data_IF_797059644034
#
_entry.id   IF_797059644034
#
_cell.length_a   1.000
_cell.length_b   1.000
_cell.length_c   1.000
_cell.angle_alpha   90.00
_cell.angle_beta   90.00
_cell.angle_gamma   90.00
#
_symmetry.space_group_name_H-M   'P 1'
#
loop_
_entity.id
_entity.type
_entity.pdbx_description
1 polymer ?
#
# COMPACT_ATOMS: atom_id res chain seq x y z
N UNK A 1 17.60 27.41 -4.97
CA UNK A 1 17.18 25.76 -5.72
C UNK A 1 17.19 24.81 -4.30
N UNK A 2 16.21 25.24 -3.18
CA UNK A 2 16.32 24.79 -1.99
C UNK A 2 14.85 23.99 -1.88
N UNK A 3 13.78 24.47 -2.46
CA UNK A 3 12.42 23.64 -2.93
C UNK A 3 12.36 22.55 -2.80
N UNK A 4 13.21 21.72 -3.97
CA UNK A 4 13.20 20.48 -4.09
C UNK A 4 14.12 19.26 -2.93
N UNK A 5 15.04 19.69 -1.69
CA UNK A 5 15.29 19.48 -0.91
C UNK A 5 14.40 19.15 0.52
N UNK A 6 13.68 19.89 0.31
CA UNK A 6 12.36 20.10 1.85
C UNK A 6 10.94 19.37 0.79
N UNK A 7 10.78 19.66 -0.39
CA UNK A 7 9.80 19.39 -0.83
C UNK A 7 9.36 17.69 -1.22
N UNK A 8 10.57 16.88 -1.43
CA UNK A 8 10.63 15.29 -1.44
C UNK A 8 10.22 14.74 0.29
N UNK A 9 10.91 15.43 1.25
CA UNK A 9 10.77 14.40 2.45
C UNK A 9 9.15 15.19 3.15
N UNK A 10 8.79 16.07 2.50
CA UNK A 10 7.68 16.56 2.63
C UNK A 10 6.58 16.10 2.09
N UNK A 11 6.78 15.28 0.36
CA UNK A 11 5.71 14.45 -0.01
C UNK A 11 5.61 13.51 -0.13
N UNK A 12 6.68 12.58 0.76
CA UNK A 12 6.42 11.18 1.07
C UNK A 12 5.40 10.67 2.05
N UNK A 13 4.86 11.81 3.21
CA UNK A 13 4.32 11.55 4.25
C UNK A 13 2.78 11.73 3.22
N UNK A 14 2.34 12.79 2.39
CA UNK A 14 1.16 12.74 1.75
C UNK A 14 0.94 11.57 0.46
N UNK A 15 2.17 10.66 0.26
CA UNK A 15 1.98 10.12 -0.78
C UNK A 15 1.66 8.35 0.07
N UNK A 16 2.36 8.59 0.98
CA UNK A 16 1.84 7.18 1.67
C UNK A 16 0.55 7.28 2.46
N UNK A 17 -0.36 8.52 2.82
CA UNK A 17 -1.47 8.90 3.16
C UNK A 17 -2.55 8.51 2.06
N UNK A 18 -2.05 8.89 1.09
CA UNK A 18 -2.91 9.16 -0.14
C UNK A 18 -3.21 7.13 -0.78
N UNK A 19 -1.88 6.87 -1.24
CA UNK A 19 -1.50 5.15 -1.08
C UNK A 19 -2.65 4.13 -0.29
N UNK A 20 -2.51 4.68 1.07
CA UNK A 20 -3.22 3.64 2.04
C UNK A 20 -4.28 3.89 2.19
N UNK A 21 -4.81 5.27 1.65
CA UNK A 21 -6.51 5.80 1.61
C UNK A 21 -7.13 4.99 0.58
N UNK A 22 -6.72 5.08 -1.09
CA UNK A 22 -6.57 4.58 -1.95
C UNK A 22 -7.15 3.07 -1.99
N UNK A 23 -6.12 1.96 -1.56
CA UNK A 23 -5.71 0.88 -1.31
C UNK A 23 -7.94 -0.07 -0.05
N UNK A 24 -7.75 1.22 0.87
CA UNK A 24 -8.67 0.99 1.69
C UNK A 24 -10.07 0.69 1.46
N UNK A 25 -9.91 1.82 0.00
CA UNK A 25 -11.17 1.94 -0.97
C UNK A 25 -11.16 0.45 -1.86
N UNK A 26 -10.12 0.71 -2.26
CA UNK A 26 -10.43 -1.01 -3.24
C UNK A 26 -10.62 -1.84 -2.46
N UNK A 27 -9.93 -2.29 -1.02
CA UNK A 27 -10.39 -3.50 -0.91
C UNK A 27 -11.93 -3.42 -0.27
N UNK A 28 -12.39 -2.30 0.28
CA UNK A 28 -14.00 -2.10 0.52
C UNK A 28 -14.67 -2.85 -0.92
N UNK A 29 -14.00 -2.18 -2.05
CA UNK A 29 -15.24 -2.44 -3.09
C UNK A 29 -14.90 -3.69 -3.65
N UNK A 30 -13.65 -4.25 -3.43
CA UNK A 30 -13.48 -5.78 -3.14
C UNK A 30 -14.49 -6.94 -2.86
N UNK A 31 -14.62 -6.43 -1.16
CA UNK A 31 -15.24 -7.24 -0.78
C UNK A 31 -16.75 -7.20 -0.91
N UNK A 32 -17.20 -5.59 -1.25
CA UNK A 32 -18.59 -5.55 -1.59
C UNK A 32 -18.55 -6.21 -3.37
N UNK A 33 -17.94 -6.42 -3.95
CA UNK A 33 -18.18 -7.21 -5.30
C UNK A 33 -17.77 -8.79 -4.95
N UNK A 34 -17.16 -8.91 -4.38
CA UNK A 34 -17.34 -10.24 -3.55
C UNK A 34 -18.74 -11.17 -2.95
N UNK A 35 -19.25 -10.26 -2.40
CA UNK A 35 -20.00 -10.48 -1.40
C UNK A 35 -21.79 -10.43 -2.50
N UNK A 36 -21.94 -9.55 -3.24
CA UNK A 36 -22.88 -9.02 -4.27
C UNK A 36 -22.86 -10.09 -5.44
N UNK A 37 -21.86 -10.48 -5.59
CA UNK A 37 -21.88 -11.50 -6.56
C UNK A 37 -21.18 -12.60 -6.62
N UNK A 38 -21.64 -13.03 -4.98
CA UNK A 38 -21.18 -14.37 -4.56
C UNK A 38 -19.87 -15.40 -5.12
N UNK A 39 -18.97 -14.40 -5.12
CA UNK A 39 -17.70 -14.87 -5.70
C UNK A 39 -16.80 -15.26 -4.21
N UNK A 40 -15.97 -16.60 -4.57
CA UNK A 40 -15.72 -17.00 -3.37
C UNK A 40 -14.30 -16.03 -3.43
N UNK A 41 -13.95 -14.81 -1.98
CA UNK A 41 -12.48 -14.27 -2.09
C UNK A 41 -12.30 -14.14 -0.75
N UNK A 42 -10.98 -13.59 -0.30
CA UNK A 42 -9.98 -13.41 0.54
C UNK A 42 -11.39 -12.44 1.45
N UNK A 43 -11.51 -11.30 0.74
CA UNK A 43 -12.24 -9.90 1.71
C UNK A 43 -13.67 -11.19 2.29
N UNK A 44 -14.77 -11.76 1.93
CA UNK A 44 -15.98 -12.33 2.20
C UNK A 44 -15.48 -13.60 2.79
N UNK A 45 -14.20 -14.47 2.83
CA UNK A 45 -13.81 -15.17 3.84
C UNK A 45 -13.75 -14.52 4.84
N UNK A 46 -12.48 -13.30 5.21
CA UNK A 46 -12.45 -12.39 6.78
C UNK A 46 -13.95 -12.27 7.05
N UNK A 47 -14.44 -11.62 6.23
CA UNK A 47 -15.71 -11.41 6.36
C UNK A 47 -16.44 -12.22 7.78
N UNK A 48 -16.52 -13.60 6.90
CA UNK A 48 -17.15 -15.06 7.16
C UNK A 48 -16.61 -15.33 8.50
N UNK A 49 -15.43 -15.17 8.94
CA UNK A 49 -14.30 -15.40 9.48
C UNK A 49 -14.84 -14.41 11.41
N UNK A 50 -14.98 -13.19 10.74
CA UNK A 50 -15.52 -12.15 11.84
C UNK A 50 -17.14 -12.26 11.91
N UNK A 51 -17.86 -12.86 11.45
CA UNK A 51 -19.18 -12.99 11.80
C UNK A 51 -19.25 -14.35 12.61
N UNK A 52 -18.68 -15.39 12.66
CA UNK A 52 -18.24 -16.69 13.26
C UNK A 52 -17.21 -15.97 14.39
N UNK A 53 -17.14 -15.08 14.96
CA UNK A 53 -16.21 -15.15 15.64
C UNK A 53 -14.67 -15.66 15.86
N UNK A 54 -14.31 -16.95 14.51
CA UNK A 54 -12.80 -17.14 14.45
C UNK A 54 -11.90 -16.25 14.30
N UNK A 55 -11.25 -15.65 15.51
CA UNK A 55 -10.23 -14.82 15.49
C UNK A 55 -8.94 -15.75 14.45
N UNK A 56 -8.71 -16.91 14.84
CA UNK A 56 -7.42 -17.61 13.63
C UNK A 56 -7.53 -16.80 12.29
N UNK A 57 -8.95 -17.30 11.83
CA UNK A 57 -9.10 -16.84 10.54
C UNK A 57 -8.94 -15.57 10.10
N UNK A 58 -9.57 -14.42 11.01
CA UNK A 58 -9.30 -13.03 10.91
C UNK A 58 -7.81 -12.77 10.31
N UNK A 59 -7.47 -13.16 11.82
CA UNK A 59 -5.67 -12.81 11.97
C UNK A 59 -5.17 -13.53 10.22
N UNK A 60 -5.33 -14.80 10.18
CA UNK A 60 -4.81 -15.14 8.99
C UNK A 60 -4.69 -14.28 7.94
N UNK A 61 -6.41 -13.96 7.64
CA UNK A 61 -6.33 -13.10 6.34
C UNK A 61 -5.64 -11.36 6.65
N UNK A 62 -5.68 -11.26 7.44
CA UNK A 62 -5.23 -9.94 8.08
C UNK A 62 -3.72 -9.66 7.73
N UNK A 63 -2.84 -11.04 8.20
CA UNK A 63 -1.49 -11.10 7.54
C UNK A 63 -1.47 -11.02 6.28
N UNK A 64 -2.01 -12.13 5.44
CA UNK A 64 -2.32 -12.02 3.84
C UNK A 64 -2.45 -11.09 2.91
N UNK A 65 -3.02 -10.21 3.50
CA UNK A 65 -3.48 -8.48 3.04
C UNK A 65 -2.21 -7.52 3.59
N UNK A 66 -1.53 -7.64 4.81
CA UNK A 66 -0.40 -7.12 5.25
C UNK A 66 0.81 -7.39 4.27
N UNK A 67 0.76 -8.44 3.85
CA UNK A 67 2.16 -8.93 3.02
C UNK A 67 1.64 -8.50 1.28
N UNK A 68 0.78 -8.27 0.77
CA UNK A 68 -0.02 -8.27 -0.22
C UNK A 68 0.56 -6.40 -0.46
N UNK A 69 -0.07 -5.76 0.83
CA UNK A 69 0.02 -4.54 1.27
C UNK A 69 1.14 -3.96 0.92
N UNK A 70 2.57 -4.55 1.96
CA UNK A 70 3.77 -4.11 1.81
C UNK A 70 4.29 -4.41 0.12
N UNK A 71 4.24 -5.51 -0.23
CA UNK A 71 4.18 -5.28 -1.77
C UNK A 71 3.94 -4.15 -2.55
N UNK A 72 2.85 -3.90 -2.62
CA UNK A 72 2.50 -2.40 -2.85
C UNK A 72 2.90 -1.25 -2.50
N UNK A 73 3.33 -1.12 -1.49
CA UNK A 73 4.25 -0.59 -1.09
C UNK A 73 5.49 -0.09 -1.58
N UNK A 74 6.10 -1.30 -1.33
CA UNK A 74 7.54 -1.35 -2.06
C UNK A 74 7.28 -1.15 -3.69
N UNK A 75 6.29 -1.43 -4.23
CA UNK A 75 6.06 -1.09 -5.85
C UNK A 75 6.02 0.23 -6.38
N UNK A 76 4.94 0.97 -5.29
CA UNK A 76 5.21 2.89 -4.73
C UNK A 76 6.53 3.09 -4.71
N UNK A 77 7.23 2.52 -3.71
CA UNK A 77 8.65 3.04 -3.86
C UNK A 77 9.53 2.97 -4.48
N UNK A 78 9.51 2.13 -5.07
CA UNK A 78 10.07 1.35 -6.67
C UNK A 78 9.85 2.33 -7.89
N UNK A 79 9.09 2.87 -7.94
CA UNK A 79 8.26 3.39 -9.24
C UNK A 79 8.58 5.25 -8.77
N UNK A 80 8.15 5.75 -7.35
CA UNK A 80 9.20 6.58 -7.12
C UNK A 80 10.38 6.61 -7.22
N UNK A 81 11.34 5.48 -7.33
CA UNK A 81 12.31 5.57 -7.51
C UNK A 81 12.91 5.80 -8.98
N UNK A 82 12.30 4.63 -9.54
CA UNK A 82 12.20 4.96 -11.14
C UNK A 82 11.75 6.50 -11.68
N UNK A 83 10.87 7.22 -11.11
CA UNK A 83 10.36 8.22 -11.94
C UNK A 83 10.76 9.56 -11.54
N UNK A 84 11.42 9.23 -10.56
CA UNK A 84 12.62 10.68 -10.01
C UNK A 84 14.06 10.03 -10.48
N UNK A 85 14.95 10.65 -11.55
CA UNK A 85 15.97 10.13 -12.24
C UNK A 85 16.85 10.91 -10.95
N UNK A 86 17.05 11.73 -9.85
CA UNK A 86 17.96 12.97 -9.28
C UNK A 86 18.53 12.11 -8.15
N UNK A 87 17.89 10.63 -7.95
CA UNK A 87 18.22 9.92 -6.60
C UNK A 87 20.22 9.59 -7.42
N UNK A 88 20.11 9.52 -8.80
CA UNK A 88 21.41 9.48 -9.45
C UNK A 88 22.18 10.65 -9.20
N UNK A 89 21.85 11.89 -8.87
CA UNK A 89 23.02 12.45 -9.22
C UNK A 89 23.36 12.94 -7.57
N UNK A 90 23.31 12.66 -6.46
CA UNK A 90 23.89 12.33 -5.19
C UNK A 90 25.41 11.57 -4.70
N UNK A 91 25.91 10.87 -6.11
CA UNK A 91 26.83 9.94 -6.20
C UNK A 91 28.22 10.76 -6.65
N UNK A 92 27.51 11.94 -7.50
CA UNK A 92 28.29 12.97 -7.91
C UNK A 92 29.18 13.84 -7.59
N UNK A 93 28.88 14.11 -5.84
CA UNK A 93 29.44 15.30 -6.17
C UNK A 93 29.97 15.26 -4.32
N UNK A 94 30.58 14.17 -3.46
CA UNK A 94 31.61 14.50 -2.47
C UNK A 94 33.28 14.15 -2.89
N UNK A 95 33.18 14.79 -3.81
CA UNK A 95 34.62 14.82 -4.35
C UNK A 95 35.35 16.15 -4.79
N UNK A 96 35.51 17.03 -3.21
CA UNK A 96 36.32 17.93 -3.04
C UNK A 96 35.93 18.60 -1.50
#
# INVERSE_FOLDING_TARGET
MVIWKHAMKNALLPVITVAGNSFGILIGGAIATETLFGLPGLGSFIVSGIKQKDVPVVTGGIIVFAVVFSFVILAVDLSYAFVDPRIKAKYSGRGR
#
